data_IF_843098026840
#
_entry.id   IF_843098026840
#
_cell.length_a   1.000
_cell.length_b   1.000
_cell.length_c   1.000
_cell.angle_alpha   90.00
_cell.angle_beta   90.00
_cell.angle_gamma   90.00
#
_symmetry.space_group_name_H-M   'P 1'
#
loop_
_entity.id
_entity.type
_entity.pdbx_description
1 polymer ?
#
# COMPACT_ATOMS: atom_id res chain seq x y z
N UNK A 1 -17.25 -17.55 5.14
CA UNK A 1 -16.38 -16.93 5.72
C UNK A 1 -15.17 -16.44 4.76
N UNK A 2 -14.96 -15.03 4.50
CA UNK A 2 -14.04 -14.36 3.56
C UNK A 2 -13.25 -13.96 4.12
N UNK A 3 -11.87 -13.74 3.71
CA UNK A 3 -10.51 -13.39 4.00
C UNK A 3 -10.23 -12.38 2.33
N UNK A 4 -9.55 -11.39 3.42
CA UNK A 4 -8.84 -10.74 2.19
C UNK A 4 -7.47 -11.05 2.84
N UNK A 5 -6.48 -10.84 1.83
CA UNK A 5 -4.47 -11.31 1.89
C UNK A 5 -4.26 -10.57 1.26
N UNK A 6 -3.06 -9.97 1.54
CA UNK A 6 -2.17 -8.23 1.54
C UNK A 6 -1.16 -9.36 0.88
N UNK A 7 -0.73 -9.20 -0.34
CA UNK A 7 1.15 -9.93 -0.95
C UNK A 7 2.11 -9.30 0.43
N UNK A 8 3.22 -9.81 0.21
CA UNK A 8 4.40 -10.06 0.79
C UNK A 8 5.83 -9.27 -0.56
N UNK A 9 6.51 -8.84 -0.33
CA UNK A 9 7.66 -8.38 -1.25
C UNK A 9 7.82 -9.52 -1.94
N UNK A 10 8.52 -8.95 -3.54
CA UNK A 10 8.61 -9.58 -4.70
C UNK A 10 7.53 -9.63 -6.06
N UNK A 11 6.63 -9.07 -5.26
CA UNK A 11 5.32 -8.96 -6.53
C UNK A 11 5.32 -7.38 -7.12
N UNK A 12 6.45 -6.34 -6.57
CA UNK A 12 6.78 -4.96 -7.34
C UNK A 12 6.53 -4.83 -8.48
N UNK A 13 6.18 -4.12 -9.32
CA UNK A 13 6.82 -3.30 -9.88
C UNK A 13 6.32 -2.31 -10.98
N UNK A 14 7.29 -1.93 -11.84
CA UNK A 14 7.03 -0.57 -12.42
C UNK A 14 5.64 -0.10 -12.96
N UNK A 15 5.24 1.06 -12.52
CA UNK A 15 3.94 1.28 -13.23
C UNK A 15 2.24 0.33 -12.17
N UNK A 16 2.66 -0.18 -11.09
CA UNK A 16 1.81 -1.11 -10.63
C UNK A 16 0.90 0.22 -9.75
N UNK A 17 -0.18 -0.15 -9.83
CA UNK A 17 -1.49 1.08 -8.97
C UNK A 17 -1.69 2.23 -10.13
N UNK A 18 -1.17 2.73 -10.99
CA UNK A 18 -0.97 3.74 -11.67
C UNK A 18 -2.38 3.91 -12.29
N UNK A 19 -3.07 2.88 -13.04
CA UNK A 19 -4.01 2.97 -13.81
C UNK A 19 -5.21 3.52 -12.36
N UNK A 20 -5.12 2.97 -11.42
CA UNK A 20 -6.20 3.34 -10.14
C UNK A 20 -5.80 4.37 -9.95
N UNK A 21 -4.76 5.39 -9.53
CA UNK A 21 -4.05 6.46 -9.38
C UNK A 21 -4.64 7.26 -11.14
N UNK A 22 -4.69 7.09 -12.05
CA UNK A 22 -5.25 8.09 -13.03
C UNK A 22 -6.63 7.85 -12.95
N UNK A 23 -7.33 6.98 -13.30
CA UNK A 23 -8.97 7.16 -12.45
C UNK A 23 -9.54 6.89 -11.60
N UNK A 24 -8.95 6.84 -10.12
CA UNK A 24 -9.66 7.41 -9.27
C UNK A 24 -8.85 8.02 -8.05
N UNK A 25 -10.14 9.46 -7.87
CA UNK A 25 -9.32 10.64 -6.90
C UNK A 25 -8.77 9.51 -5.46
N UNK A 26 -9.95 8.84 -4.84
CA UNK A 26 -9.59 8.09 -3.60
C UNK A 26 -8.48 7.44 -3.90
N UNK A 27 -7.82 6.15 -4.86
CA UNK A 27 -6.23 6.35 -5.23
C UNK A 27 -5.40 7.35 -4.97
N UNK A 28 -5.49 8.29 -5.61
CA UNK A 28 -4.86 9.82 -5.70
C UNK A 28 -4.44 10.20 -4.26
N UNK A 29 -5.56 10.23 -3.38
CA UNK A 29 -5.06 10.50 -1.94
C UNK A 29 -4.51 9.73 -1.43
N UNK A 30 -4.82 8.27 -1.24
CA UNK A 30 -3.84 7.36 -0.68
C UNK A 30 -2.57 7.66 -1.04
N UNK A 31 -1.96 7.50 -2.21
CA UNK A 31 -0.48 7.76 -2.99
C UNK A 31 -0.47 8.94 -2.36
N UNK A 32 -0.93 10.06 -2.42
CA UNK A 32 -0.12 11.38 -1.79
C UNK A 32 0.27 11.88 -0.14
N UNK A 33 -0.92 11.01 0.38
CA UNK A 33 -0.71 11.07 1.38
C UNK A 33 0.45 10.11 1.99
N UNK A 34 1.08 9.01 1.64
CA UNK A 34 2.15 8.11 1.94
C UNK A 34 2.80 8.83 1.48
N UNK A 35 3.01 9.23 0.44
CA UNK A 35 3.88 10.62 -0.32
C UNK A 35 4.59 11.81 0.64
N UNK A 36 3.29 12.35 1.05
CA UNK A 36 3.44 13.57 2.07
C UNK A 36 3.84 12.85 3.34
N UNK A 37 3.67 11.72 3.63
CA UNK A 37 4.20 10.83 4.92
C UNK A 37 5.86 10.94 5.46
N UNK A 38 6.56 10.44 3.82
CA UNK A 38 7.50 9.93 4.16
C UNK A 38 8.31 11.21 3.30
N UNK A 39 8.27 12.26 3.10
CA UNK A 39 8.17 13.26 2.63
C UNK A 39 9.62 12.81 1.21
N UNK A 40 8.80 11.95 0.52
CA UNK A 40 9.53 11.55 -0.50
C UNK A 40 8.26 11.02 -1.52
N UNK A 41 8.58 11.57 -3.39
CA UNK A 41 7.79 11.12 -4.20
C UNK A 41 7.88 9.36 -4.32
N UNK A 42 7.20 8.96 -3.61
CA UNK A 42 7.11 7.44 -3.74
C UNK A 42 6.29 6.89 -4.43
N UNK A 43 5.05 7.20 -4.75
CA UNK A 43 4.08 7.34 -6.04
C UNK A 43 5.33 7.78 -7.59
N UNK A 44 5.75 8.57 -8.10
CA UNK A 44 6.73 9.01 -9.10
C UNK A 44 7.91 7.57 -8.96
N UNK A 45 8.82 6.92 -8.22
CA UNK A 45 9.35 5.96 -8.07
C UNK A 45 8.74 4.74 -8.15
N UNK A 46 7.20 4.46 -7.92
CA UNK A 46 6.25 3.66 -8.12
C UNK A 46 6.22 3.48 -9.80
N UNK A 47 5.37 4.72 -10.13
CA UNK A 47 4.81 4.65 -11.67
C UNK A 47 5.92 4.90 -12.67
N UNK A 48 6.80 5.30 -12.51
CA UNK A 48 8.03 5.74 -13.47
C UNK A 48 9.64 5.55 -13.02
N UNK A 49 9.51 5.24 -11.93
CA UNK A 49 10.87 5.42 -11.38
C UNK A 49 11.92 3.72 -12.08
N UNK A 50 12.87 3.67 -11.57
CA UNK A 50 13.91 2.36 -11.58
C UNK A 50 13.17 1.49 -10.69
N UNK A 51 13.16 0.07 -11.36
CA UNK A 51 13.01 -0.94 -10.58
C UNK A 51 14.25 -1.20 -9.96
N UNK A 52 15.48 -1.09 -10.12
CA UNK A 52 16.78 -1.54 -8.97
C UNK A 52 16.54 -0.26 -7.80
N UNK A 53 15.48 0.49 -8.11
CA UNK A 53 15.59 1.96 -7.32
C UNK A 53 14.49 1.28 -6.37
N UNK A 54 12.96 0.98 -7.02
CA UNK A 54 11.57 0.45 -6.18
C UNK A 54 12.25 -0.63 -5.25
N UNK A 55 13.09 -1.91 -5.72
CA UNK A 55 13.31 -2.40 -5.28
C UNK A 55 13.96 -2.99 -4.24
N UNK A 56 14.70 -2.00 -3.90
CA UNK A 56 14.97 -1.81 -2.38
C UNK A 56 14.31 -1.87 -1.14
N UNK A 57 14.53 -2.84 0.15
CA UNK A 57 13.71 -3.24 0.71
C UNK A 57 13.04 -2.12 1.66
N UNK A 58 13.78 -0.66 1.78
CA UNK A 58 13.01 0.22 2.50
C UNK A 58 12.26 1.47 1.50
N UNK A 59 12.12 1.13 -0.16
CA UNK A 59 11.09 1.23 -1.12
C UNK A 59 9.93 0.63 -1.47
N UNK A 60 10.46 -0.72 -1.51
CA UNK A 60 9.67 -1.72 -1.88
C UNK A 60 8.21 -1.98 -1.13
N UNK A 61 8.91 -1.66 0.73
CA UNK A 61 7.84 -2.30 1.55
C UNK A 61 6.60 -1.63 1.22
N UNK A 62 6.91 0.21 1.79
CA UNK A 62 5.58 1.01 1.81
C UNK A 62 5.25 1.66 0.63
N UNK A 63 5.70 1.39 -0.85
CA UNK A 63 5.26 1.16 -2.15
C UNK A 63 4.11 -0.02 -2.36
N UNK A 64 4.14 -1.28 -1.82
CA UNK A 64 3.42 -2.30 -1.84
C UNK A 64 1.86 -2.52 -0.95
N UNK A 65 2.36 -1.49 0.09
CA UNK A 65 0.94 -1.02 0.81
C UNK A 65 0.33 -0.21 0.51
N UNK A 66 1.24 1.08 0.01
CA UNK A 66 0.40 2.35 -0.88
C UNK A 66 -0.96 2.00 -1.96
N UNK A 67 0.02 0.74 -2.90
CA UNK A 67 -0.77 0.52 -3.94
C UNK A 67 -1.68 -0.40 -3.62
N UNK A 68 -1.98 -1.03 -2.39
CA UNK A 68 -2.96 -2.12 -1.51
C UNK A 68 -3.99 -1.50 -1.35
N UNK A 69 -4.02 -0.79 -0.69
CA UNK A 69 -4.63 0.62 0.15
C UNK A 69 -5.50 1.10 -1.03
N UNK A 70 -4.49 1.84 -1.75
CA UNK A 70 -5.13 2.25 -2.93
C UNK A 70 -6.44 1.72 -3.93
N UNK A 71 -5.88 0.53 -4.40
CA UNK A 71 -6.96 -0.66 -4.70
C UNK A 71 -7.87 -0.82 -3.95
N UNK A 72 -7.75 -1.12 -2.71
CA UNK A 72 -8.90 -1.95 -1.76
C UNK A 72 -9.80 -0.62 -1.54
N UNK A 73 -9.39 0.83 -1.80
CA UNK A 73 -9.82 2.19 -1.31
C UNK A 73 -11.14 2.41 -2.52
N UNK A 74 -10.74 2.50 -3.31
CA UNK A 74 -11.13 2.07 -4.73
C UNK A 74 -12.46 1.15 -4.81
N UNK A 75 -12.28 0.00 -4.61
CA UNK A 75 -12.99 -1.32 -4.35
C UNK A 75 -14.24 -0.85 -3.32
N UNK A 76 -14.01 -0.56 -2.09
CA UNK A 76 -14.66 -0.09 -0.67
C UNK A 76 -15.94 0.81 -1.16
N UNK A 77 -14.99 2.15 -2.45
CA UNK A 77 -16.15 3.24 -2.70
C UNK A 77 -16.65 2.70 -4.25
N UNK A 78 -16.32 1.65 -4.75
CA UNK A 78 -17.24 1.33 -5.89
C UNK A 78 -18.43 0.37 -5.60
N UNK A 79 -17.80 -0.87 -4.68
CA UNK A 79 -18.87 -1.60 -4.19
C UNK A 79 -19.52 -1.04 -3.27
N UNK A 80 -19.55 -0.06 -2.62
CA UNK A 80 -20.70 0.87 -1.14
C UNK A 80 -20.36 -0.13 0.09
N UNK A 81 -19.30 -1.01 0.13
CA UNK A 81 -18.68 -1.20 1.74
C UNK A 81 -18.12 -1.17 2.54
N UNK A 82 -17.86 -1.53 3.39
CA UNK A 82 -16.62 -1.23 4.32
C UNK A 82 -15.92 -2.90 4.48
N UNK A 83 -14.64 -2.70 4.30
CA UNK A 83 -14.12 -3.76 4.48
C UNK A 83 -13.93 -4.80 5.64
N UNK A 84 -14.42 -3.74 7.06
CA UNK A 84 -14.98 -4.66 8.03
C UNK A 84 -16.38 -4.73 8.38
N UNK A 85 -17.19 -4.67 7.23
CA UNK A 85 -18.54 -5.65 7.17
C UNK A 85 -18.44 -6.46 6.09
N UNK A 86 -17.64 -6.85 4.89
CA UNK A 86 -17.38 -7.70 4.14
C UNK A 86 -16.63 -8.85 4.40
N UNK A 87 -15.30 -8.52 5.31
CA UNK A 87 -14.61 -9.90 5.43
C UNK A 87 -14.33 -10.19 6.76
N UNK A 88 -14.17 -10.81 7.25
CA UNK A 88 -14.03 -11.67 8.27
C UNK A 88 -12.74 -11.67 8.68
N UNK A 89 -11.87 -11.77 8.41
CA UNK A 89 -10.48 -11.87 8.35
C UNK A 89 -9.61 -11.11 7.39
N UNK A 90 -8.47 -10.34 7.68
CA UNK A 90 -7.59 -9.50 7.07
C UNK A 90 -6.03 -10.51 7.41
N UNK A 91 -5.43 -10.48 6.13
CA UNK A 91 -4.28 -11.23 6.63
C UNK A 91 -2.78 -11.18 5.78
N UNK A 92 -1.57 -10.62 5.69
CA UNK A 92 -0.61 -10.81 4.61
C UNK A 92 0.18 -11.14 4.99
N UNK A 93 1.35 -11.52 4.11
CA UNK A 93 2.53 -12.07 4.73
C UNK A 93 3.46 -11.11 4.55
N UNK A 94 4.56 -11.15 5.79
CA UNK A 94 5.24 -10.46 6.14
C UNK A 94 5.07 -8.87 6.08
N UNK A 95 5.52 -7.92 5.20
CA UNK A 95 5.02 -6.66 5.41
C UNK A 95 3.47 -6.45 4.45
N UNK A 96 2.60 -7.76 4.63
CA UNK A 96 1.43 -8.02 3.75
C UNK A 96 0.34 -8.04 5.49
N UNK A 97 0.87 -8.26 6.70
CA UNK A 97 0.98 -8.20 8.01
C UNK A 97 0.41 -6.68 8.52
N UNK A 98 1.77 -5.80 8.47
CA UNK A 98 1.15 -4.58 8.35
C UNK A 98 0.51 -4.07 7.44
N UNK A 99 0.06 -4.13 6.02
CA UNK A 99 -0.70 -3.78 5.17
C UNK A 99 -1.98 -4.28 5.52
N UNK A 100 -2.46 -5.10 6.21
CA UNK A 100 -3.33 -5.37 6.74
C UNK A 100 -4.09 -5.10 8.22
N UNK A 101 -3.13 -5.10 9.06
CA UNK A 101 -3.43 -4.22 10.09
C UNK A 101 -4.04 -2.53 9.40
N UNK A 102 -3.26 -2.07 8.71
CA UNK A 102 -3.68 -0.95 8.31
C UNK A 102 -4.88 -0.90 7.34
N UNK A 103 -5.50 -1.84 6.93
CA UNK A 103 -6.68 -1.66 6.10
C UNK A 103 -7.59 -1.80 7.81
N UNK A 104 -6.99 -2.60 8.49
CA UNK A 104 -8.16 -3.23 9.59
C UNK A 104 -8.23 -1.31 10.30
N UNK A 105 -7.50 -0.30 10.00
CA UNK A 105 -7.42 0.64 10.80
C UNK A 105 -7.23 0.83 11.85
N UNK A 106 -6.20 -0.30 12.26
CA UNK A 106 -5.32 -0.38 13.77
C UNK A 106 -4.22 0.60 13.96
N UNK A 107 -3.95 0.26 12.48
CA UNK A 107 -2.37 1.43 12.33
C UNK A 107 -2.50 2.50 11.29
N UNK A 108 -2.63 4.02 11.61
CA UNK A 108 -2.86 4.85 10.42
C UNK A 108 -2.00 4.54 9.03
N UNK A 109 -2.62 5.24 8.03
CA UNK A 109 -1.71 5.08 6.61
C UNK A 109 -0.50 5.65 6.67
N UNK A 110 -0.56 7.23 7.21
CA UNK A 110 0.66 7.78 7.63
C UNK A 110 2.05 7.10 7.99
N UNK A 111 1.42 6.18 9.50
CA UNK A 111 1.79 5.54 10.27
C UNK A 111 2.45 4.67 9.72
N UNK A 112 1.60 3.76 9.21
CA UNK A 112 1.95 2.28 8.25
C UNK A 112 3.35 2.71 7.18
N UNK A 113 3.09 3.66 6.18
CA UNK A 113 4.16 4.10 5.52
C UNK A 113 5.07 4.20 6.47
N UNK A 114 5.61 5.12 7.25
CA UNK A 114 6.99 5.15 8.09
C UNK A 114 7.43 4.29 8.62
N UNK A 115 6.46 3.76 9.20
CA UNK A 115 7.14 2.31 9.57
C UNK A 115 7.62 1.20 9.22
N UNK A 116 7.28 0.90 7.85
CA UNK A 116 7.29 0.23 6.32
C UNK A 116 8.32 0.69 6.16
N UNK A 117 9.06 1.96 5.85
CA UNK A 117 10.16 2.66 5.76
C UNK A 117 11.27 2.36 6.16
N UNK A 118 10.71 2.50 7.67
CA UNK A 118 12.10 1.86 8.89
C UNK A 118 12.28 0.67 9.01
N UNK A 119 11.36 -0.32 8.83
CA UNK A 119 11.65 -1.56 8.64
C UNK A 119 12.49 -2.00 7.85
N UNK A 120 12.42 -1.31 6.46
CA UNK A 120 13.08 -1.68 5.56
C UNK A 120 14.19 -1.18 5.33
N UNK A 121 14.15 -0.47 5.82
CA UNK A 121 15.97 0.16 5.88
C UNK A 121 16.93 -0.48 7.37
N UNK A 122 15.73 -1.39 8.23
CA UNK A 122 16.60 -2.31 9.50
C UNK A 122 16.80 -3.71 8.66
N UNK A 123 16.14 -3.48 7.48
CA UNK A 123 16.63 -4.90 6.43
C UNK A 123 17.22 -5.24 5.97
N UNK A 124 17.89 -3.63 5.33
CA UNK A 124 18.98 -3.83 4.15
C UNK A 124 20.08 -4.24 4.35
#
# INVERSE_FOLDING_TARGET
>A
MNILMFPGQGSQKIGMGKDFNDNFSVARDIFKEVDDSLDFKLSDLIFTGDIKQLSLTFNTQPALMAVSIAILKVFEEKMGFKINKKFNFLCGHSLGELTALCAANVISLSDTAKLLRIRGEAMQ
#
